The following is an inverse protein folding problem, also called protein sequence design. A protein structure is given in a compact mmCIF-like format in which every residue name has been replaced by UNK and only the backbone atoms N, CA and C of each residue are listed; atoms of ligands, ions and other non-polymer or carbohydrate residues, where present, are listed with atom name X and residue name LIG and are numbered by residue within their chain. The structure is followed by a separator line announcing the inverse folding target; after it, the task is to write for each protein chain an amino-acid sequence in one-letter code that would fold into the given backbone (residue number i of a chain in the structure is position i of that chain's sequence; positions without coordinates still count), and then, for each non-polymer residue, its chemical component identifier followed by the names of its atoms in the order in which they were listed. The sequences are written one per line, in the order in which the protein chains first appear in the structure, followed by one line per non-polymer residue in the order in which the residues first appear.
data_IF_046393638969
#
_entry.id   IF_046393638969
#
_cell.length_a   1.000
_cell.length_b   1.000
_cell.length_c   1.000
_cell.angle_alpha   90.00
_cell.angle_beta   90.00
_cell.angle_gamma   90.00
#
_symmetry.space_group_name_H-M   'P 1'
#
loop_
_entity.id
_entity.type
_entity.pdbx_description
1 polymer ?
#
# COMPACT_ATOMS: atom_id res chain seq x y z
N UNK A 1 -4.31 -31.51 9.22
CA UNK A 1 -3.54 -30.04 9.40
C UNK A 1 -3.90 -28.83 8.46
N UNK A 2 -4.39 -28.41 9.01
CA UNK A 2 -4.94 -27.07 8.50
C UNK A 2 -3.78 -26.21 8.04
N UNK A 3 -3.10 -26.09 6.40
CA UNK A 3 -2.07 -25.26 6.40
C UNK A 3 -2.30 -23.75 6.87
N UNK A 4 -1.80 -23.06 7.70
CA UNK A 4 -2.63 -21.78 8.08
C UNK A 4 -1.78 -21.21 7.20
N UNK A 5 -2.58 -19.99 6.37
CA UNK A 5 -2.08 -19.10 5.20
C UNK A 5 -0.63 -18.28 5.60
N UNK A 6 -0.18 -18.23 4.88
CA UNK A 6 1.03 -17.62 5.29
C UNK A 6 1.14 -16.14 4.41
N UNK A 7 0.96 -14.92 5.11
CA UNK A 7 1.37 -13.51 4.03
C UNK A 7 2.32 -13.70 3.47
N UNK A 8 1.60 -12.76 1.88
CA UNK A 8 2.54 -12.65 1.27
C UNK A 8 2.79 -11.32 0.93
N UNK A 9 2.30 -10.19 1.37
CA UNK A 9 3.06 -8.75 1.11
C UNK A 9 2.38 -8.29 2.86
N UNK A 10 3.85 -6.88 2.82
CA UNK A 10 3.67 -6.49 4.00
C UNK A 10 3.45 -4.70 3.30
N UNK A 11 2.55 -3.89 4.32
CA UNK A 11 2.33 -2.58 3.77
C UNK A 11 3.06 -1.80 5.25
N UNK A 12 3.52 -0.45 4.87
CA UNK A 12 3.62 0.33 5.88
C UNK A 12 4.11 1.45 5.06
N UNK A 13 3.31 2.79 6.45
CA UNK A 13 4.16 4.35 6.05
C UNK A 13 5.45 4.20 6.05
N UNK A 14 6.56 4.57 5.28
CA UNK A 14 7.35 4.72 4.48
C UNK A 14 8.10 6.44 5.38
N UNK A 15 6.76 7.57 4.78
CA UNK A 15 7.38 8.75 5.12
C UNK A 15 5.49 9.47 5.03
N UNK A 16 5.29 10.58 5.43
CA UNK A 16 4.74 11.08 5.48
C UNK A 16 4.91 12.68 5.24
N UNK A 17 3.94 13.50 4.86
CA UNK A 17 4.26 15.42 5.42
C UNK A 17 4.61 15.71 7.17
N UNK A 18 5.45 15.93 7.66
CA UNK A 18 5.55 17.03 8.55
C UNK A 18 4.55 17.84 9.33
N UNK A 19 4.08 18.84 8.11
CA UNK A 19 2.95 19.80 8.59
C UNK A 19 1.44 19.03 9.09
N UNK A 20 1.19 18.14 8.10
CA UNK A 20 -0.07 17.90 7.74
C UNK A 20 -0.82 17.48 9.40
N UNK A 21 0.18 17.29 10.61
CA UNK A 21 -0.21 16.38 11.94
C UNK A 21 -1.35 17.38 12.38
N UNK A 22 -1.12 18.78 12.66
CA UNK A 22 -2.32 19.44 13.24
C UNK A 22 -3.42 20.34 12.92
N UNK A 23 -4.04 19.52 11.80
CA UNK A 23 -5.33 19.74 11.28
C UNK A 23 -5.78 18.35 10.35
N UNK A 24 -5.64 17.13 11.48
CA UNK A 24 -5.74 15.79 11.13
C UNK A 24 -7.42 15.68 11.41
N UNK A 25 -8.33 14.57 10.44
CA UNK A 25 -9.15 14.52 11.09
C UNK A 25 -9.40 13.14 11.54
N UNK A 26 -9.80 13.13 12.98
CA UNK A 26 -9.81 11.39 13.89
C UNK A 26 -9.95 10.26 12.65
N UNK A 27 -10.45 9.64 12.08
CA UNK A 27 -10.81 9.10 11.15
C UNK A 27 -9.50 8.99 10.49
N UNK A 28 -8.68 9.75 9.93
CA UNK A 28 -7.72 10.08 8.90
C UNK A 28 -6.34 9.22 9.80
N UNK A 29 -6.80 9.74 10.69
CA UNK A 29 -5.30 9.44 12.20
C UNK A 29 -5.73 7.85 12.57
N UNK A 30 -6.45 7.72 12.89
CA UNK A 30 -6.84 6.05 13.14
C UNK A 30 -6.29 4.95 11.69
N UNK A 31 -6.53 5.87 11.02
CA UNK A 31 -6.05 4.62 9.50
C UNK A 31 -4.39 4.96 8.95
N UNK A 32 -4.13 6.32 9.58
CA UNK A 32 -2.34 6.71 9.42
C UNK A 32 -1.92 5.58 10.61
N UNK A 33 -2.52 5.47 11.97
CA UNK A 33 -1.57 4.79 13.17
C UNK A 33 -1.60 3.30 12.82
N UNK A 34 -3.19 2.75 12.03
CA UNK A 34 -2.79 1.37 11.70
C UNK A 34 -1.86 1.25 10.73
N UNK A 35 -1.60 2.07 9.65
CA UNK A 35 -0.69 2.15 8.80
C UNK A 35 0.53 2.08 9.00
N UNK A 36 0.64 2.67 10.30
CA UNK A 36 1.67 3.04 10.40
C UNK A 36 2.53 1.81 11.56
N UNK A 37 1.81 0.93 12.04
CA UNK A 37 1.85 -0.77 12.18
C UNK A 37 2.09 -1.05 10.98
N UNK A 38 3.37 -2.41 10.50
CA UNK A 38 3.00 -2.64 9.73
C UNK A 38 2.27 -3.56 9.34
N UNK A 39 1.34 -3.51 8.18
CA UNK A 39 -0.10 -4.41 8.29
C UNK A 39 0.38 -5.61 7.03
N UNK A 40 -0.11 -6.67 7.24
CA UNK A 40 0.38 -8.13 6.69
C UNK A 40 -1.04 -8.38 5.53
N UNK A 41 -0.86 -8.42 4.61
CA UNK A 41 -1.85 -9.33 3.79
C UNK A 41 -1.41 -10.31 3.44
N UNK A 42 -2.54 -11.34 2.88
CA UNK A 42 -2.39 -12.65 2.05
C UNK A 42 -2.76 -13.17 0.95
N UNK A 43 -3.39 -11.70 0.39
CA UNK A 43 -3.48 -11.70 -1.20
C UNK A 43 -2.84 -10.49 -1.83
N UNK A 44 -2.75 -10.67 -2.90
CA UNK A 44 -2.56 -9.10 -3.86
C UNK A 44 -3.93 -8.54 -3.29
N UNK A 45 -4.76 -9.50 -3.77
CA UNK A 45 -6.57 -8.58 -3.92
C UNK A 45 -6.93 -7.77 -2.43
N UNK A 46 -6.47 -8.43 -1.62
CA UNK A 46 -6.54 -7.92 -0.08
C UNK A 46 -6.07 -6.73 -0.08
N UNK A 47 -4.78 -6.45 -0.53
CA UNK A 47 -4.04 -5.41 -0.40
C UNK A 47 -4.89 -4.41 -1.44
N UNK A 48 -4.85 -4.62 -2.70
CA UNK A 48 -5.39 -3.78 -3.29
C UNK A 48 -6.77 -3.35 -2.85
N UNK A 49 -7.65 -4.33 -2.46
CA UNK A 49 -9.06 -4.18 -1.91
C UNK A 49 -9.02 -3.24 -1.08
N UNK A 50 -8.07 -3.20 -0.12
CA UNK A 50 -7.44 -2.21 0.62
C UNK A 50 -7.03 -0.72 0.44
N UNK A 51 -6.51 -0.38 -0.66
CA UNK A 51 -5.97 0.85 -1.17
C UNK A 51 -7.14 1.27 -2.19
N UNK A 52 -7.97 0.59 -2.53
CA UNK A 52 -9.37 0.79 -3.06
C UNK A 52 -10.28 1.26 -2.08
N UNK A 53 -10.34 0.95 -1.01
CA UNK A 53 -11.52 0.55 -0.59
C UNK A 53 -12.29 2.14 0.06
N UNK A 54 -13.24 2.98 0.23
CA UNK A 54 -13.61 3.88 0.79
C UNK A 54 -13.38 4.54 1.93
N UNK A 55 -12.85 4.39 2.64
CA UNK A 55 -11.84 4.70 3.89
C UNK A 55 -10.43 5.20 3.44
N UNK A 56 -9.72 4.38 2.81
CA UNK A 56 -8.52 4.85 2.15
C UNK A 56 -8.75 6.13 0.93
N UNK A 57 -9.60 5.83 0.33
CA UNK A 57 -9.97 6.86 -1.32
C UNK A 57 -10.30 8.28 -0.33
N UNK A 58 -10.81 7.88 0.73
CA UNK A 58 -11.22 9.37 1.42
C UNK A 58 -10.62 10.65 1.79
N UNK A 59 -9.48 9.57 2.37
CA UNK A 59 -7.78 9.97 2.88
C UNK A 59 -7.70 11.35 2.09
N UNK A 60 -7.25 12.51 2.69
CA UNK A 60 -6.29 13.72 1.80
C UNK A 60 -5.34 13.06 1.55
N UNK A 61 -5.01 12.37 0.31
CA UNK A 61 -3.52 12.20 0.20
C UNK A 61 -2.70 13.03 0.20
N UNK A 62 -2.88 14.38 -0.63
CA UNK A 62 -2.22 15.37 -1.01
C UNK A 62 -1.83 16.13 0.53
N UNK A 63 -2.90 16.41 1.49
CA UNK A 63 -2.33 16.74 2.50
C UNK A 63 -1.35 15.90 3.25
N UNK A 64 -1.54 14.93 3.15
CA UNK A 64 -0.79 13.53 4.40
C UNK A 64 0.89 13.30 3.30
N UNK A 65 0.99 13.50 2.07
CA UNK A 65 2.01 13.16 1.04
C UNK A 65 2.35 11.56 1.46
N UNK A 66 1.29 10.47 1.74
CA UNK A 66 1.73 9.49 2.25
C UNK A 66 2.94 8.70 0.79
N UNK A 67 3.72 8.21 1.58
CA UNK A 67 4.94 6.99 0.47
C UNK A 67 4.58 5.63 1.59
N UNK A 68 4.25 4.63 0.96
CA UNK A 68 4.21 3.55 1.26
C UNK A 68 5.56 2.61 0.91
N UNK A 69 5.98 1.90 1.70
CA UNK A 69 6.62 0.75 0.92
C UNK A 69 5.62 -0.88 1.28
N UNK A 70 5.41 -1.33 -0.05
CA UNK A 70 5.41 -2.56 0.00
C UNK A 70 6.07 -3.78 0.29
N UNK A 71 6.44 -4.70 1.07
CA UNK A 71 7.59 -5.46 0.60
C UNK A 71 6.77 -6.92 0.59
N UNK A 72 7.86 -7.48 0.06
CA UNK A 72 7.27 -9.07 0.19
C UNK A 72 7.36 -9.58 1.83
N UNK A 73 6.55 -10.58 1.89
CA UNK A 73 6.61 -10.98 3.38
C UNK A 73 7.37 -11.86 3.97
N UNK A 74 7.88 -12.62 2.83
CA UNK A 74 9.05 -14.34 2.90
C UNK A 74 10.80 -13.53 2.96
N UNK A 75 10.71 -12.00 2.25
CA UNK A 75 11.74 -11.26 2.23
C UNK A 75 11.97 -10.02 1.96
N UNK A 76 12.17 -9.03 3.60
CA UNK A 76 11.80 -7.74 3.87
C UNK A 76 12.62 -6.69 3.10
N UNK A 77 13.76 -7.28 2.58
CA UNK A 77 14.66 -6.48 1.67
C UNK A 77 14.06 -5.99 0.39
N UNK A 78 12.98 -7.22 -0.01
CA UNK A 78 12.61 -6.81 -1.50
C UNK A 78 10.92 -5.66 -1.38
N UNK A 79 11.14 -4.46 -1.75
CA UNK A 79 10.12 -3.42 -1.14
C UNK A 79 10.10 -3.15 -2.35
N UNK A 80 8.91 -2.59 -2.30
CA UNK A 80 8.51 -1.60 -3.61
C UNK A 80 7.70 0.08 -3.22
N UNK A 81 7.66 0.83 -3.65
CA UNK A 81 6.78 1.96 -2.89
C UNK A 81 6.01 2.05 -4.01
N UNK A 82 4.66 2.99 -3.15
CA UNK A 82 3.92 2.97 -3.67
C UNK A 82 3.22 4.32 -2.80
N UNK A 83 2.79 5.31 -3.71
CA UNK A 83 2.08 6.83 -3.72
C UNK A 83 1.06 7.22 -4.38
N UNK A 84 -0.12 6.70 -3.10
CA UNK A 84 -1.72 7.55 -3.60
C UNK A 84 -1.32 8.60 -4.32
N UNK A 85 -2.45 9.53 -4.87
CA UNK A 85 -2.44 10.22 -5.72
C UNK A 85 -4.24 10.32 -6.38
N UNK A 86 -5.09 11.04 -5.11
CA UNK A 86 -6.54 10.32 -5.11
C UNK A 86 -6.67 9.35 -5.85
N UNK A 87 -7.76 9.25 -6.14
CA UNK A 87 -7.57 7.62 -6.89
C UNK A 87 -6.98 6.91 -7.75
N UNK A 88 -6.14 7.31 -7.63
CA UNK A 88 -4.88 6.75 -8.39
C UNK A 88 -3.83 6.49 -7.68
N UNK A 89 -2.64 5.57 -7.90
CA UNK A 89 -1.45 4.76 -7.39
C UNK A 89 -0.47 4.87 -8.10
N UNK A 90 0.40 5.93 -7.72
CA UNK A 90 1.37 5.60 -8.54
C UNK A 90 2.44 4.55 -7.95
N UNK A 91 2.91 3.24 -8.66
CA UNK A 91 3.83 2.43 -8.38
C UNK A 91 5.36 2.53 -8.93
N UNK A 92 6.38 3.08 -7.91
CA UNK A 92 7.72 3.85 -8.32
C UNK A 92 8.43 1.66 -8.34
N UNK A 93 7.92 1.39 -9.58
CA UNK A 93 8.96 0.12 -10.14
C UNK A 93 9.43 0.63 -11.06
N UNK A 94 10.33 -0.81 -11.81
CA UNK A 94 11.39 0.14 -12.72
C UNK A 94 10.48 0.87 -14.01
N UNK A 95 8.95 0.93 -14.17
CA UNK A 95 8.45 1.58 -15.03
C UNK A 95 8.16 3.39 -14.87
N UNK A 96 7.84 2.99 -13.44
CA UNK A 96 6.82 4.08 -12.51
C UNK A 96 5.43 4.14 -13.23
N UNK A 97 5.02 2.74 -12.94
CA UNK A 97 3.86 2.92 -13.34
C UNK A 97 2.11 3.71 -13.05
N UNK A 98 1.95 3.82 -13.24
CA UNK A 98 0.40 4.30 -12.69
C UNK A 98 -0.91 3.59 -12.88
N UNK A 99 -1.55 3.44 -12.00
CA UNK A 99 -2.76 3.00 -11.78
C UNK A 99 -4.02 3.62 -11.30
N UNK A 100 -4.59 3.57 -12.35
CA UNK A 100 -6.32 4.23 -12.09
C UNK A 100 -6.99 3.25 -11.47
N UNK A 101 -7.34 1.74 -11.29
CA UNK A 101 -7.81 0.92 -10.98
C UNK A 101 -7.92 -0.13 -10.28
N UNK A 102 -7.98 -0.74 -9.48
CA UNK A 102 -7.83 -1.87 -8.58
C UNK A 102 -7.62 -2.94 -8.87
N UNK A 103 -7.78 -3.59 -11.05
CA UNK A 103 -7.83 -4.15 -11.72
C UNK A 103 -5.71 -3.89 -12.10
N UNK A 104 -6.19 -2.01 -12.59
CA UNK A 104 -4.67 -2.01 -12.82
C UNK A 104 -3.53 -2.48 -11.54
N UNK A 105 -4.02 -1.74 -10.52
CA UNK A 105 -2.82 -2.36 -9.33
C UNK A 105 -2.13 -3.45 -9.17
N UNK A 106 -3.51 -4.37 -9.18
CA UNK A 106 -3.27 -5.75 -8.99
C UNK A 106 -2.66 -6.58 -10.07
N UNK A 107 -2.63 -6.01 -11.45
CA UNK A 107 -1.54 -6.78 -12.34
C UNK A 107 -0.61 -6.45 -11.72
N UNK A 108 0.10 -5.04 -11.57
CA UNK A 108 1.47 -4.54 -11.13
C UNK A 108 2.14 -5.21 -10.33
N UNK A 109 1.43 -5.58 -9.45
CA UNK A 109 1.95 -6.22 -7.85
C UNK A 109 2.29 -7.22 -8.27
N UNK A 110 1.14 -7.87 -9.06
CA UNK A 110 1.42 -9.46 -9.55
C UNK A 110 2.79 -9.75 -10.68
N UNK A 111 2.51 -8.74 -11.61
CA UNK A 111 3.63 -8.97 -12.28
C UNK A 111 5.33 -8.80 -11.78
N UNK A 112 4.92 -7.92 -10.75
CA UNK A 112 6.56 -7.31 -9.73
C UNK A 112 6.53 -9.06 -9.34
N UNK A 113 5.71 -9.16 -8.10
CA UNK A 113 5.64 -10.63 -7.62
C UNK A 113 6.32 -11.69 -8.41
N UNK A 114 5.98 -12.00 -9.41
CA UNK A 114 6.58 -13.12 -10.45
C UNK A 114 8.16 -12.58 -10.76
N UNK A 115 8.54 -11.31 -10.97
CA UNK A 115 9.76 -10.55 -11.22
C UNK A 115 10.40 -11.27 -10.21
N UNK A 116 10.20 -10.74 -8.74
CA UNK A 116 10.81 -10.84 -7.52
C UNK A 116 10.98 -12.04 -7.20
N UNK A 117 9.95 -13.24 -7.15
CA UNK A 117 9.64 -14.35 -6.86
C UNK A 117 10.40 -15.91 -8.03
N UNK A 118 10.15 -15.67 -8.88
CA UNK A 118 10.67 -16.62 -9.88
C UNK A 118 12.17 -16.15 -10.33
#
# INVERSE_FOLDING_TARGET
MVKEAIPQLTLVIKSKAKDGIETMVEEDNNLIQTLSMLCSFYTVDDLCSFLYSDKFQSMDHKLYELVFEMGLYSDHQITLDIIPRGSKMSVCDSKNTVCDSHQSLKVVISDWLVEVTG
#
